data_IF_318112436654
#
_entry.id   IF_318112436654
#
_cell.length_a   1.000
_cell.length_b   1.000
_cell.length_c   1.000
_cell.angle_alpha   90.00
_cell.angle_beta   90.00
_cell.angle_gamma   90.00
#
_symmetry.space_group_name_H-M   'P 1'
#
loop_
_entity.id
_entity.type
_entity.pdbx_description
1 polymer ?
#
# COMPACT_ATOMS: atom_id res chain seq x y z
N UNK A 1 24.70 39.57 -28.32
CA UNK A 1 24.40 38.36 -28.47
C UNK A 1 24.42 37.43 -26.88
N UNK A 2 24.03 37.42 -25.71
CA UNK A 2 23.92 37.40 -24.31
C UNK A 2 22.84 36.23 -24.75
N UNK A 3 23.55 34.95 -24.26
CA UNK A 3 22.87 33.55 -23.85
C UNK A 3 22.09 33.60 -22.53
N UNK A 4 21.13 34.43 -22.32
CA UNK A 4 20.29 34.05 -20.76
C UNK A 4 19.46 33.26 -21.24
N UNK A 5 18.96 32.36 -20.09
CA UNK A 5 17.90 30.92 -20.17
C UNK A 5 18.49 29.83 -20.62
N UNK A 6 19.68 29.06 -19.49
CA UNK A 6 19.41 27.10 -19.95
C UNK A 6 19.86 27.07 -18.27
N UNK A 7 19.48 27.76 -17.61
CA UNK A 7 19.82 27.49 -15.99
C UNK A 7 18.39 26.82 -15.44
N UNK A 8 17.28 27.08 -16.18
CA UNK A 8 15.89 27.24 -15.29
C UNK A 8 15.66 25.37 -15.38
N UNK A 9 16.19 24.44 -16.38
CA UNK A 9 15.70 23.10 -16.44
C UNK A 9 16.51 22.03 -15.53
N UNK A 10 17.55 22.66 -15.07
CA UNK A 10 18.18 21.41 -14.29
C UNK A 10 18.10 21.14 -12.86
N UNK A 11 16.81 22.13 -12.52
CA UNK A 11 16.47 22.21 -11.39
C UNK A 11 15.29 21.02 -10.62
N UNK A 12 14.53 20.73 -12.30
CA UNK A 12 13.69 19.76 -12.12
C UNK A 12 13.97 18.39 -12.16
N UNK A 13 14.86 18.37 -12.59
CA UNK A 13 15.82 16.67 -12.79
C UNK A 13 16.32 16.01 -11.49
N UNK A 14 15.80 17.28 -10.18
CA UNK A 14 16.81 16.75 -9.02
C UNK A 14 15.98 16.27 -7.97
N UNK A 15 14.34 16.58 -8.12
CA UNK A 15 13.11 16.38 -7.09
C UNK A 15 12.59 14.33 -7.16
N UNK A 16 13.48 14.01 -8.29
CA UNK A 16 12.96 12.77 -8.48
C UNK A 16 13.95 11.76 -7.48
N UNK A 17 14.34 12.41 -6.57
CA UNK A 17 14.81 11.20 -5.42
C UNK A 17 14.07 10.18 -4.95
N UNK A 18 13.43 9.07 -5.85
CA UNK A 18 12.55 8.15 -4.79
C UNK A 18 12.96 7.72 -3.91
N UNK A 19 13.03 8.89 -2.70
CA UNK A 19 13.29 7.64 -1.36
C UNK A 19 11.58 6.74 -1.41
N UNK A 20 12.38 5.46 -2.05
CA UNK A 20 11.65 4.10 -1.51
C UNK A 20 11.99 4.24 -0.14
N UNK A 21 10.31 3.65 0.56
CA UNK A 21 10.59 3.29 1.99
C UNK A 21 10.10 2.04 2.39
N UNK A 22 10.71 0.80 3.20
CA UNK A 22 10.12 -0.27 3.12
C UNK A 22 9.15 0.11 4.24
N UNK A 23 7.63 -0.29 4.47
CA UNK A 23 6.82 -0.06 5.20
C UNK A 23 6.76 -1.28 5.80
N UNK A 24 6.19 -1.21 7.30
CA UNK A 24 5.67 -2.56 7.47
C UNK A 24 4.57 -2.29 8.81
N UNK A 25 3.38 -2.96 8.80
CA UNK A 25 2.18 -2.53 9.33
C UNK A 25 2.00 -4.11 9.85
N UNK A 26 1.42 -4.05 11.52
CA UNK A 26 0.85 -5.36 11.57
C UNK A 26 -0.47 -4.77 12.45
N UNK A 27 -1.65 -5.48 11.94
CA UNK A 27 -2.91 -5.19 12.64
C UNK A 27 -3.19 -6.58 12.95
N UNK A 28 -4.16 -6.49 14.38
CA UNK A 28 -4.69 -7.85 14.81
C UNK A 28 -6.46 -8.46 14.36
N UNK A 29 -7.12 -7.25 14.28
CA UNK A 29 -8.37 -7.37 13.66
C UNK A 29 -9.16 -6.90 12.05
N UNK A 30 -9.46 -7.77 11.78
CA UNK A 30 -10.10 -7.80 10.41
C UNK A 30 -11.80 -7.57 10.54
N UNK A 31 -12.47 -6.45 9.97
CA UNK A 31 -13.50 -6.14 9.69
C UNK A 31 -13.88 -6.48 8.03
N UNK A 32 -14.81 -7.55 7.83
CA UNK A 32 -14.84 -7.73 6.57
C UNK A 32 -16.58 -7.32 6.71
N UNK A 33 -16.57 -6.15 5.34
CA UNK A 33 -17.82 -5.69 5.13
C UNK A 33 -18.53 -6.44 4.19
N UNK A 34 -20.26 -6.95 4.59
CA UNK A 34 -20.85 -7.28 3.13
C UNK A 34 -21.53 -6.37 2.60
N UNK A 35 -22.14 -6.83 1.70
CA UNK A 35 -22.74 -6.07 0.44
C UNK A 35 -23.78 -5.05 1.07
N UNK A 36 -24.30 -5.53 2.29
CA UNK A 36 -25.43 -5.25 2.90
C UNK A 36 -25.40 -3.83 3.75
N UNK A 37 -24.39 -3.46 3.81
CA UNK A 37 -23.25 -3.01 4.86
C UNK A 37 -23.30 -3.11 6.07
N UNK A 38 -23.25 -4.20 6.38
CA UNK A 38 -22.97 -4.98 7.40
C UNK A 38 -21.89 -5.54 7.58
N UNK A 39 -20.93 -5.54 9.04
CA UNK A 39 -19.73 -5.83 8.68
C UNK A 39 -19.88 -6.97 10.09
N UNK A 40 -18.85 -8.47 9.82
CA UNK A 40 -18.33 -9.33 10.54
C UNK A 40 -16.99 -8.97 11.08
N UNK A 41 -16.72 -9.23 12.23
CA UNK A 41 -15.25 -8.64 13.13
C UNK A 41 -14.78 -10.48 12.93
N UNK A 42 -13.37 -10.84 12.51
CA UNK A 42 -12.39 -11.67 12.62
C UNK A 42 -11.33 -11.45 13.27
N UNK A 43 -10.58 -12.40 14.15
CA UNK A 43 -9.59 -11.57 14.73
C UNK A 43 -8.53 -12.43 13.90
N UNK A 44 -7.49 -11.89 13.54
CA UNK A 44 -6.16 -12.73 12.83
C UNK A 44 -5.31 -11.27 13.10
N UNK A 45 -3.82 -12.40 12.74
CA UNK A 45 -2.94 -11.29 12.95
C UNK A 45 -2.20 -11.18 12.02
N UNK A 46 -2.43 -10.05 11.34
CA UNK A 46 -2.02 -9.51 9.80
C UNK A 46 -0.80 -9.06 9.95
N UNK A 47 0.28 -9.14 9.01
CA UNK A 47 1.28 -8.04 9.10
C UNK A 47 1.51 -7.87 7.06
N UNK A 48 1.48 -6.74 7.29
CA UNK A 48 1.49 -6.19 5.58
C UNK A 48 3.64 -5.51 5.68
N UNK A 49 3.69 -5.74 4.38
CA UNK A 49 5.08 -5.07 4.31
C UNK A 49 5.24 -4.72 2.54
N UNK A 50 5.24 -3.55 2.90
CA UNK A 50 5.31 -2.62 1.17
C UNK A 50 6.75 -1.99 1.22
N UNK A 51 8.01 -2.83 0.11
CA UNK A 51 8.80 -2.65 -0.61
C UNK A 51 8.89 -1.50 -1.85
N UNK A 52 8.80 -0.52 -1.78
CA UNK A 52 8.50 0.25 -3.24
C UNK A 52 9.53 -0.08 -3.95
N UNK A 53 10.61 -0.36 -3.83
CA UNK A 53 11.85 -0.45 -4.15
C UNK A 53 12.39 -1.57 -5.59
N UNK A 54 11.58 -2.53 -5.16
CA UNK A 54 11.64 -3.81 -5.60
C UNK A 54 10.35 -4.50 -6.16
N UNK A 55 9.09 -3.18 -5.80
CA UNK A 55 8.05 -3.24 -6.19
C UNK A 55 7.25 -4.85 -5.95
N UNK A 56 7.45 -5.03 -4.26
CA UNK A 56 6.87 -6.04 -3.66
C UNK A 56 5.78 -5.63 -2.33
N UNK A 57 4.87 -6.35 -2.46
CA UNK A 57 4.05 -6.62 -1.47
C UNK A 57 3.81 -7.57 -0.49
N UNK A 58 4.24 -7.97 0.96
CA UNK A 58 4.21 -9.44 1.46
C UNK A 58 2.95 -9.22 2.43
N UNK A 59 2.30 -10.23 2.29
CA UNK A 59 0.96 -10.25 3.36
C UNK A 59 0.83 -11.58 4.06
N UNK A 60 0.76 -11.10 5.56
CA UNK A 60 1.44 -12.78 5.92
C UNK A 60 -0.22 -12.75 7.24
N UNK A 61 -0.60 -13.48 7.42
CA UNK A 61 -2.10 -14.11 8.14
C UNK A 61 -1.74 -15.07 9.23
N UNK A 62 -2.22 -14.96 10.16
CA UNK A 62 -2.39 -16.37 11.36
C UNK A 62 -0.66 -16.93 11.55
N UNK A 63 0.79 -16.17 11.17
CA UNK A 63 1.74 -16.67 11.01
C UNK A 63 1.82 -17.78 9.88
N UNK A 64 1.05 -17.85 8.80
CA UNK A 64 1.09 -18.84 7.80
C UNK A 64 2.25 -18.41 6.70
N UNK A 65 2.56 -19.28 5.86
CA UNK A 65 3.20 -18.67 4.37
C UNK A 65 2.76 -17.52 4.26
N UNK A 66 3.77 -16.43 4.03
CA UNK A 66 3.44 -15.25 3.59
C UNK A 66 2.70 -14.99 1.59
N UNK A 67 1.85 -14.26 1.43
CA UNK A 67 1.59 -14.25 0.22
C UNK A 67 1.94 -13.06 0.04
N UNK A 68 3.16 -12.71 -1.85
CA UNK A 68 3.49 -12.47 -1.98
C UNK A 68 2.79 -11.85 -3.59
N UNK A 69 2.50 -10.16 -3.46
CA UNK A 69 1.98 -9.78 -4.51
C UNK A 69 3.00 -8.33 -5.23
N UNK A 70 2.92 -8.20 -6.36
CA UNK A 70 3.69 -7.23 -7.09
C UNK A 70 3.06 -5.85 -7.23
N UNK A 71 3.72 -4.96 -6.54
CA UNK A 71 3.25 -3.83 -6.81
C UNK A 71 3.16 -3.36 -8.56
N UNK A 72 1.93 -3.22 -9.04
CA UNK A 72 1.51 -3.11 -10.40
C UNK A 72 0.94 -1.46 -10.53
N UNK A 73 0.99 -0.95 -9.43
CA UNK A 73 0.15 0.82 -9.63
C UNK A 73 0.74 0.97 -8.32
N UNK A 74 0.99 2.79 -7.99
CA UNK A 74 0.85 3.01 -6.74
C UNK A 74 0.61 4.57 -6.97
N UNK A 75 -0.70 5.33 -5.83
CA UNK A 75 -1.42 6.28 -6.17
C UNK A 75 -1.51 7.05 -4.63
N UNK A 76 -0.65 8.38 -5.21
CA UNK A 76 -0.91 9.20 -3.63
C UNK A 76 -1.59 10.07 -3.36
N UNK A 77 -2.53 9.92 -2.88
CA UNK A 77 -3.43 11.59 -3.27
C UNK A 77 -2.80 12.75 -2.00
N UNK A 78 -2.85 13.91 -2.47
CA UNK A 78 -2.01 14.58 -1.57
C UNK A 78 -2.51 15.40 -0.97
N UNK A 79 -4.23 15.73 -1.00
CA UNK A 79 -5.80 16.09 0.13
C UNK A 79 -6.05 15.58 0.96
N UNK A 80 -5.96 14.01 0.70
CA UNK A 80 -6.73 13.15 1.35
C UNK A 80 -5.42 12.22 2.31
N UNK A 81 -4.16 12.18 1.92
CA UNK A 81 -3.46 11.58 2.80
C UNK A 81 -3.49 9.84 2.32
N UNK A 82 -4.34 10.10 1.77
CA UNK A 82 -4.43 7.86 1.09
C UNK A 82 -3.76 7.63 0.14
N UNK A 83 -2.77 6.61 0.72
CA UNK A 83 -1.63 6.22 -0.07
C UNK A 83 -2.66 4.71 -0.87
N UNK A 84 -2.88 4.29 -2.02
CA UNK A 84 -3.53 3.10 -2.74
C UNK A 84 -1.98 2.22 -3.67
N UNK A 85 -2.04 1.37 -3.00
CA UNK A 85 -1.40 0.30 -4.03
C UNK A 85 -2.64 -0.68 -4.90
N UNK A 86 -2.31 -0.94 -6.34
CA UNK A 86 -2.63 -2.22 -6.89
C UNK A 86 -1.70 -3.02 -7.25
N UNK A 87 -2.35 -4.35 -6.64
CA UNK A 87 -1.23 -5.55 -6.10
C UNK A 87 -1.94 -7.04 -6.85
N UNK A 88 -0.55 -7.38 -7.66
CA UNK A 88 -1.42 -8.94 -8.20
C UNK A 88 -0.61 -9.94 -7.96
N UNK A 89 -1.09 -10.84 -7.87
CA UNK A 89 -0.57 -11.87 -7.29
C UNK A 89 0.08 -13.29 -8.70
N UNK A 90 0.81 -13.92 -8.21
CA UNK A 90 1.43 -14.76 -9.63
C UNK A 90 0.26 -15.29 -9.87
N UNK A 91 -0.74 -15.75 -8.73
CA UNK A 91 -1.92 -16.71 -9.33
C UNK A 91 -3.37 -15.65 -10.01
N UNK A 92 -3.34 -15.36 -10.66
CA UNK A 92 -3.84 -13.78 -11.08
C UNK A 92 -5.05 -13.50 -10.01
N UNK A 93 -5.13 -13.10 -8.38
CA UNK A 93 -5.55 -12.30 -7.59
C UNK A 93 -5.06 -11.01 -7.74
N UNK A 94 -6.17 -10.61 -7.75
CA UNK A 94 -5.78 -8.81 -7.81
C UNK A 94 -6.37 -7.86 -6.75
N UNK A 95 -5.87 -6.89 -6.04
CA UNK A 95 -6.49 -6.43 -4.43
C UNK A 95 -6.14 -5.42 -4.60
N UNK A 96 -6.81 -4.42 -4.30
CA UNK A 96 -6.32 -2.80 -4.27
C UNK A 96 -6.08 -2.36 -2.71
N UNK A 97 -5.05 -2.01 -1.99
CA UNK A 97 -4.51 -1.78 -0.72
C UNK A 97 -4.38 -0.05 -0.63
N UNK A 98 -5.22 0.26 0.18
CA UNK A 98 -5.34 1.66 0.54
C UNK A 98 -4.91 1.32 2.23
N UNK A 99 -4.26 2.40 2.37
CA UNK A 99 -3.82 2.60 3.67
C UNK A 99 -4.09 4.52 3.79
N UNK A 100 -4.73 4.78 5.04
CA UNK A 100 -5.33 5.84 5.14
C UNK A 100 -5.13 6.46 6.81
N UNK A 101 -4.22 6.68 7.29
CA UNK A 101 -3.88 7.12 8.87
C UNK A 101 -3.60 6.00 9.63
N UNK A 102 -4.18 5.39 10.52
CA UNK A 102 -4.44 4.06 11.17
C UNK A 102 -4.94 3.03 10.33
N UNK A 103 -5.33 2.97 9.42
CA UNK A 103 -6.55 2.13 8.86
C UNK A 103 -5.72 1.62 7.04
N UNK A 104 -5.97 0.37 6.99
CA UNK A 104 -5.79 -0.68 6.01
C UNK A 104 -7.25 -0.73 5.73
N UNK A 105 -7.47 -0.59 4.15
CA UNK A 105 -8.69 -1.09 3.40
C UNK A 105 -7.97 -1.83 2.39
N UNK A 106 -8.70 -3.51 2.12
CA UNK A 106 -8.22 -3.81 1.43
C UNK A 106 -9.17 -4.39 0.39
N UNK A 107 -9.16 -4.10 -0.70
CA UNK A 107 -10.44 -4.82 -1.55
C UNK A 107 -9.99 -5.46 -2.63
N UNK A 108 -10.67 -7.14 -2.65
CA UNK A 108 -10.31 -8.03 -3.45
C UNK A 108 -11.19 -8.25 -4.62
N UNK A 109 -10.60 -7.53 -5.79
CA UNK A 109 -10.86 -7.31 -7.12
C UNK A 109 -12.16 -8.91 -7.78
N UNK A 110 -11.27 -9.81 -7.47
CA UNK A 110 -11.82 -11.16 -7.97
C UNK A 110 -12.98 -11.68 -7.20
N UNK A 111 -13.70 -10.78 -5.94
CA UNK A 111 -14.74 -11.51 -5.23
C UNK A 111 -15.18 -10.17 -4.96
N UNK A 112 -14.86 -9.25 -4.74
CA UNK A 112 -16.14 -7.73 -4.67
C UNK A 112 -15.49 -7.51 -3.50
N UNK A 113 -14.94 -8.45 -2.41
CA UNK A 113 -15.16 -8.01 -0.91
C UNK A 113 -14.10 -7.40 -0.87
N UNK A 114 -14.52 -6.59 1.03
CA UNK A 114 -13.47 -5.77 1.02
C UNK A 114 -13.52 -5.80 2.94
N UNK A 115 -12.26 -5.49 3.08
CA UNK A 115 -11.55 -6.13 4.27
C UNK A 115 -11.17 -4.42 4.82
N UNK A 116 -11.37 -4.22 6.16
CA UNK A 116 -10.70 -3.19 6.91
C UNK A 116 -10.35 -3.70 8.21
N UNK A 117 -9.06 -2.57 8.48
CA UNK A 117 -8.36 -2.97 9.87
C UNK A 117 -7.97 -2.11 9.98
N UNK A 118 -7.39 -2.13 11.48
CA UNK A 118 -7.21 -0.71 12.41
C UNK A 118 -5.43 -1.71 12.77
N UNK A 119 -4.51 -0.40 12.27
CA UNK A 119 -2.85 -0.44 12.21
C UNK A 119 -2.74 -0.31 13.97
N UNK A 120 -1.96 -1.35 14.35
CA UNK A 120 -1.86 -0.85 15.65
C UNK A 120 -0.39 -1.22 16.00
N UNK A 121 0.16 -1.40 15.26
CA UNK A 121 2.28 -1.36 14.86
C UNK A 121 2.78 -0.63 13.42
N UNK A 122 2.79 0.29 13.54
CA UNK A 122 3.76 0.87 11.90
C UNK A 122 5.31 1.45 11.80
N UNK A 123 6.12 0.72 11.29
CA UNK A 123 7.30 1.00 11.15
C UNK A 123 7.83 1.46 9.82
N UNK A 124 8.52 2.71 9.17
CA UNK A 124 9.41 2.74 8.24
C UNK A 124 10.61 2.92 8.06
N UNK A 125 11.51 2.44 7.39
CA UNK A 125 12.43 2.29 6.75
C UNK A 125 12.74 3.10 5.88
N UNK A 126 13.96 3.73 6.11
CA UNK A 126 14.54 4.72 4.72
C UNK A 126 16.04 3.86 4.57
N UNK A 127 16.03 3.27 3.36
CA UNK A 127 17.64 3.50 2.70
C UNK A 127 17.66 4.57 2.38
#
# INVERSE_FOLDING_TARGET
MIMKNKLFIVLLLTAAVSYSQEHYYETAKIYVKKADGSSTVEKHDVSVMLNENIKQCTVRIDYKEPQIFKIVDEKKDVQTTVKTYELEHEDGRKITLAIKKKRITVTAHTTGKKFETDIIYQKSEKE
#
